data_IF_687076460487
#
_entry.id   IF_687076460487
#
_cell.length_a   1.000
_cell.length_b   1.000
_cell.length_c   1.000
_cell.angle_alpha   90.00
_cell.angle_beta   90.00
_cell.angle_gamma   90.00
#
_symmetry.space_group_name_H-M   'P 1'
#
loop_
_entity.id
_entity.type
_entity.pdbx_description
1 polymer ?
#
# COMPACT_ATOMS: atom_id res chain seq x y z
N UNK A 1 1.53 6.49 -15.71
CA UNK A 1 0.59 6.03 -15.17
C UNK A 1 0.56 7.60 -14.02
N UNK A 2 -0.06 7.56 -13.19
CA UNK A 2 -0.02 8.80 -12.33
C UNK A 2 -0.18 8.28 -10.87
N UNK A 3 0.29 8.86 -9.83
CA UNK A 3 0.54 8.07 -8.35
C UNK A 3 -0.92 8.16 -7.88
N UNK A 4 -1.37 7.37 -6.77
CA UNK A 4 -2.61 8.18 -5.91
C UNK A 4 -2.14 8.87 -5.03
N UNK A 5 -3.20 9.63 -4.58
CA UNK A 5 -3.17 10.54 -3.59
C UNK A 5 -3.18 10.14 -2.09
N UNK A 6 -2.18 10.17 -1.52
CA UNK A 6 -1.73 9.93 -0.37
C UNK A 6 -1.76 10.53 0.83
N UNK A 7 -2.57 10.42 1.89
CA UNK A 7 -2.76 11.60 3.39
C UNK A 7 -2.09 10.91 4.37
N UNK A 8 -1.02 11.56 4.83
CA UNK A 8 -0.43 10.24 6.26
C UNK A 8 -1.58 11.28 7.28
N UNK A 9 -2.13 10.56 7.97
CA UNK A 9 -2.83 10.40 9.02
C UNK A 9 -2.63 10.21 10.13
N UNK A 10 -1.23 10.08 10.40
CA UNK A 10 -1.21 9.40 11.74
C UNK A 10 0.63 8.62 11.20
N UNK A 11 1.58 9.79 12.14
CA UNK A 11 3.04 9.24 11.88
C UNK A 11 3.71 9.18 13.89
N UNK A 12 4.13 8.16 14.42
CA UNK A 12 4.48 8.18 16.02
C UNK A 12 5.80 9.10 16.05
N UNK A 13 6.20 9.27 17.08
CA UNK A 13 7.08 10.65 17.05
C UNK A 13 8.45 10.20 17.15
N UNK A 14 8.71 8.87 16.63
CA UNK A 14 9.85 8.51 16.07
C UNK A 14 10.08 7.90 14.95
N UNK A 15 9.03 8.61 14.80
CA UNK A 15 8.74 7.81 12.75
C UNK A 15 8.53 6.11 13.16
N UNK A 16 8.35 5.37 13.69
CA UNK A 16 8.18 3.98 14.05
C UNK A 16 6.83 3.00 13.50
N UNK A 17 5.66 4.49 13.69
CA UNK A 17 4.31 3.76 13.33
C UNK A 17 3.81 4.79 12.30
N UNK A 18 3.14 4.74 11.13
CA UNK A 18 2.93 5.28 10.20
C UNK A 18 1.31 5.07 9.96
N UNK A 19 0.39 5.58 9.69
CA UNK A 19 -0.68 5.38 9.57
C UNK A 19 -1.23 6.35 7.42
N UNK A 20 -1.50 5.93 6.97
CA UNK A 20 -1.75 6.47 5.43
C UNK A 20 -3.20 6.48 4.46
N UNK A 21 -3.34 7.10 4.46
CA UNK A 21 -4.92 6.90 3.54
C UNK A 21 -4.98 7.10 2.02
N UNK A 22 -4.99 6.06 1.17
CA UNK A 22 -4.68 6.24 0.01
C UNK A 22 -5.71 6.42 -1.03
N UNK A 23 -6.01 7.83 -1.54
CA UNK A 23 -7.21 7.54 -2.74
C UNK A 23 -6.45 7.43 -4.07
N UNK A 24 -7.40 6.46 -5.05
CA UNK A 24 -6.59 5.94 -6.17
C UNK A 24 -7.82 6.16 -7.32
N UNK A 25 -7.72 6.81 -8.25
CA UNK A 25 -8.98 6.62 -9.34
C UNK A 25 -8.20 5.91 -10.77
N UNK A 26 -8.90 5.47 -11.09
CA UNK A 26 -9.08 4.88 -12.69
C UNK A 26 -7.39 5.20 -13.65
N UNK A 27 -6.92 4.55 -13.69
CA UNK A 27 -5.69 4.89 -14.45
C UNK A 27 -4.44 5.11 -13.38
N UNK A 28 -4.76 5.00 -12.22
CA UNK A 28 -3.42 4.75 -11.15
C UNK A 28 -3.30 3.93 -11.04
N UNK A 29 -1.76 3.81 -10.39
CA UNK A 29 -0.72 2.78 -10.20
C UNK A 29 0.88 3.19 -9.20
N UNK A 30 0.69 2.73 -8.50
CA UNK A 30 1.74 2.78 -7.63
C UNK A 30 3.02 2.05 -8.05
N UNK A 31 4.00 3.15 -7.52
CA UNK A 31 5.42 2.65 -8.09
C UNK A 31 5.86 1.27 -8.09
N UNK A 32 6.88 0.36 -8.16
CA UNK A 32 6.78 -0.77 -8.17
C UNK A 32 8.22 -0.58 -6.85
N UNK A 33 7.98 -1.16 -5.65
CA UNK A 33 8.79 -0.84 -5.03
C UNK A 33 9.27 -1.66 -3.80
N UNK A 34 9.84 -2.09 -2.87
CA UNK A 34 9.80 -2.65 -1.52
C UNK A 34 10.25 -1.63 -0.66
N UNK A 35 10.36 -2.15 0.58
CA UNK A 35 10.60 -1.50 2.04
C UNK A 35 11.42 -2.28 2.98
N UNK A 36 11.81 -1.34 3.44
CA UNK A 36 12.81 -1.72 5.04
C UNK A 36 11.65 -2.33 5.68
N UNK A 37 10.51 -2.29 6.13
CA UNK A 37 9.70 -2.54 6.79
C UNK A 37 8.10 -3.32 6.50
N UNK A 38 7.68 -3.61 7.24
CA UNK A 38 6.62 -4.20 6.91
C UNK A 38 5.24 -3.37 6.65
N UNK A 39 4.26 -3.87 5.79
CA UNK A 39 3.32 -3.29 5.27
C UNK A 39 1.72 -3.76 5.47
N UNK A 40 0.93 -3.27 5.94
CA UNK A 40 -0.67 -3.82 6.22
C UNK A 40 -1.48 -3.02 5.24
N UNK A 41 -2.11 -3.51 4.53
CA UNK A 41 -3.17 -2.78 3.81
C UNK A 41 -4.56 -3.15 3.67
N UNK A 42 -5.18 -2.50 4.21
CA UNK A 42 -6.58 -2.84 4.10
C UNK A 42 -7.65 -1.92 3.01
N UNK A 43 -8.51 -2.63 2.11
CA UNK A 43 -8.61 -2.02 1.17
C UNK A 43 -10.60 -2.11 1.83
N UNK A 44 -10.40 -0.16 1.70
CA UNK A 44 -12.11 -0.07 2.23
C UNK A 44 -12.94 0.13 0.63
N UNK A 45 -12.77 0.46 -0.40
CA UNK A 45 -13.44 1.09 -1.34
C UNK A 45 -12.65 0.46 -2.90
N UNK A 46 -13.52 0.27 -3.94
CA UNK A 46 -13.21 -0.43 -5.18
C UNK A 46 -12.44 -1.58 -5.11
N UNK A 47 -11.55 -1.78 -6.26
CA UNK A 47 -10.78 -3.37 -6.60
C UNK A 47 -9.44 -3.09 -7.29
N UNK A 48 -8.09 -3.48 -6.47
CA UNK A 48 -6.80 -3.39 -6.67
C UNK A 48 -6.49 -4.91 -6.84
N UNK A 49 -5.34 -4.48 -7.88
CA UNK A 49 -4.22 -5.66 -8.11
C UNK A 49 -3.57 -5.49 -7.86
N UNK A 50 -2.78 -6.34 -7.23
CA UNK A 50 -1.57 -6.72 -6.43
C UNK A 50 -0.66 -7.48 -6.79
N UNK A 51 0.61 -7.00 -7.70
CA UNK A 51 1.51 -7.64 -7.74
C UNK A 51 2.55 -8.03 -6.75
N UNK A 52 3.61 -8.92 -6.53
CA UNK A 52 4.43 -9.07 -5.34
C UNK A 52 5.14 -9.83 -5.34
N UNK A 53 6.36 -9.83 -5.28
CA UNK A 53 7.85 -10.43 -5.13
C UNK A 53 8.03 -11.82 -4.88
N UNK A 54 6.67 -11.85 -3.76
CA UNK A 54 6.81 -13.21 -3.42
C UNK A 54 6.17 -14.53 -3.54
N UNK A 55 5.14 -13.77 -4.46
CA UNK A 55 3.76 -14.92 -5.32
C UNK A 55 4.19 -14.99 -6.65
N UNK A 56 3.86 -15.40 -7.28
CA UNK A 56 3.92 -15.76 -8.59
C UNK A 56 2.67 -14.74 -9.15
N UNK A 57 1.56 -15.23 -8.67
CA UNK A 57 0.18 -14.50 -9.16
C UNK A 57 0.19 -13.27 -8.88
N UNK A 58 -0.59 -12.76 -10.08
CA UNK A 58 -1.36 -11.64 -9.19
C UNK A 58 -2.36 -11.49 -8.87
N UNK A 59 -2.58 -11.25 -7.56
CA UNK A 59 -4.24 -11.29 -6.52
C UNK A 59 -4.94 -10.23 -7.11
N UNK A 60 -6.20 -9.84 -7.00
CA UNK A 60 -7.19 -9.05 -6.66
C UNK A 60 -7.76 -9.23 -5.50
N UNK A 61 -7.86 -8.03 -4.85
CA UNK A 61 -8.37 -7.44 -3.59
C UNK A 61 -9.70 -6.30 -4.17
N UNK A 62 -10.71 -6.64 -2.95
CA UNK A 62 -11.86 -5.57 -2.77
C UNK A 62 -12.18 -5.49 -1.37
N UNK A 63 -12.92 -4.58 -1.18
CA UNK A 63 -13.74 -4.09 0.34
C UNK A 63 -13.20 -5.52 1.54
N UNK A 64 -13.17 -4.77 2.19
CA UNK A 64 -12.95 -5.16 3.70
C UNK A 64 -11.62 -6.15 3.73
N UNK A 65 -10.83 -6.66 2.15
CA UNK A 65 -9.11 -7.43 2.27
C UNK A 65 -8.57 -6.68 3.42
N UNK A 66 -7.20 -7.97 3.68
CA UNK A 66 -6.44 -6.92 4.55
C UNK A 66 -5.32 -7.70 3.95
N UNK A 67 -4.04 -7.14 3.53
CA UNK A 67 -3.18 -7.74 2.84
C UNK A 67 -1.58 -7.06 3.99
N UNK A 68 -1.25 -8.31 3.99
CA UNK A 68 0.12 -8.38 4.39
C UNK A 68 1.39 -8.49 3.78
N UNK A 69 2.55 -7.02 3.90
CA UNK A 69 3.57 -7.29 3.04
C UNK A 69 4.74 -7.07 3.54
N UNK A 70 5.28 -7.91 3.79
CA UNK A 70 6.78 -8.38 4.44
C UNK A 70 7.84 -7.25 4.34
N UNK A 71 8.80 -6.82 4.85
CA UNK A 71 9.74 -6.12 4.52
C UNK A 71 10.20 -6.87 3.35
N UNK A 72 10.96 -5.85 2.66
CA UNK A 72 12.07 -6.47 1.51
C UNK A 72 10.83 -7.09 0.17
N UNK A 73 9.71 -7.39 0.09
CA UNK A 73 8.33 -7.91 -0.28
C UNK A 73 8.61 -6.60 -1.88
N UNK A 74 9.00 -6.50 -3.03
CA UNK A 74 8.47 -5.92 -3.96
C UNK A 74 7.39 -5.47 -4.62
N UNK A 75 6.55 -4.56 -4.98
CA UNK A 75 5.06 -4.86 -4.91
C UNK A 75 4.73 -3.47 -5.67
N UNK A 76 3.51 -3.97 -6.60
CA UNK A 76 2.71 -2.65 -7.29
C UNK A 76 1.16 -3.21 -6.72
N UNK A 77 0.83 -1.95 -6.97
CA UNK A 77 -1.04 -1.83 -7.13
C UNK A 77 -1.20 -1.36 -8.10
N UNK A 78 -2.39 -1.63 -8.79
CA UNK A 78 -3.05 -0.89 -10.05
C UNK A 78 -4.26 -1.57 -9.78
N UNK A 79 -4.92 -0.04 -9.52
CA UNK A 79 -6.40 0.16 -9.82
C UNK A 79 -7.35 -0.42 -11.07
N UNK A 80 -7.83 -1.33 -10.54
CA UNK A 80 -9.11 -2.49 -11.51
C UNK A 80 -10.53 -1.76 -11.41
N UNK A 81 -10.83 -1.34 -10.39
CA UNK A 81 -12.09 -0.83 -9.98
C UNK A 81 -12.48 0.61 -9.51
N UNK A 82 -12.24 1.60 -9.86
CA UNK A 82 -12.41 3.01 -9.13
C UNK A 82 -13.42 3.57 -8.70
N UNK A 83 -14.22 4.29 -7.72
CA UNK A 83 -12.54 4.82 -6.55
C UNK A 83 -11.90 3.51 -5.82
N UNK A 84 -10.65 3.90 -5.57
CA UNK A 84 -10.46 3.07 -4.92
C UNK A 84 -9.53 3.98 -3.55
N UNK A 85 -10.42 3.10 -2.75
CA UNK A 85 -9.50 3.94 -1.29
C UNK A 85 -8.87 2.96 -0.53
N UNK A 86 -7.32 2.81 0.33
CA UNK A 86 -6.90 2.13 0.99
C UNK A 86 -6.56 2.54 2.13
N UNK A 87 -6.31 2.43 3.45
CA UNK A 87 -5.85 2.31 4.67
C UNK A 87 -4.73 1.48 4.60
N UNK A 88 -3.33 2.42 4.63
CA UNK A 88 -2.12 1.72 5.03
C UNK A 88 -1.43 1.56 6.43
N UNK A 89 -1.14 0.52 6.47
CA UNK A 89 -0.26 0.84 8.15
C UNK A 89 1.59 0.60 8.40
N UNK A 90 2.06 0.79 8.59
CA UNK A 90 3.16 0.42 8.91
C UNK A 90 3.75 0.78 10.18
N UNK A 91 3.60 -0.03 10.60
CA UNK A 91 3.46 -0.41 12.21
C UNK A 91 4.93 -0.57 12.71
N UNK A 92 6.27 -0.53 12.11
CA UNK A 92 7.66 -0.34 12.42
C UNK A 92 8.35 0.34 11.84
N UNK A 93 7.64 0.97 10.77
CA UNK A 93 8.76 1.72 9.69
C UNK A 93 9.57 2.63 10.38
N UNK A 94 10.96 2.79 10.19
CA UNK A 94 11.55 3.32 10.87
C UNK A 94 12.20 4.09 9.67
N UNK A 95 12.79 5.48 9.59
CA UNK A 95 13.10 6.13 9.34
C UNK A 95 14.74 5.51 8.80
N UNK A 96 15.37 5.60 7.49
CA UNK A 96 16.57 5.40 7.26
C UNK A 96 17.52 6.23 8.05
N UNK A 97 18.70 5.76 8.74
CA UNK A 97 19.31 7.01 9.07
C UNK A 97 20.57 6.47 8.33
N UNK A 98 20.44 7.79 7.94
CA UNK A 98 21.85 8.09 6.54
C UNK A 98 22.90 8.35 7.31
#
# INVERSE_FOLDING_TARGET
>A
MQPPDITRVFKGPQNEFEVEIVFAREGNQSPKEGHTYDEIIVVTDGVIELERSDREEISTHSKYDTIFLPQATVHQITVKKAPVKLVIIHPERQEQQD
#
